data_IF_257906668351
#
_entry.id   IF_257906668351
#
_cell.length_a   1.000
_cell.length_b   1.000
_cell.length_c   1.000
_cell.angle_alpha   90.00
_cell.angle_beta   90.00
_cell.angle_gamma   90.00
#
_symmetry.space_group_name_H-M   'P 1'
#
loop_
_entity.id
_entity.type
_entity.pdbx_description
1 polymer ?
#
# COMPACT_ATOMS: atom_id res chain seq x y z
N UNK A 1 11.21 56.12 67.33
CA UNK A 1 10.21 55.56 66.61
C UNK A 1 9.93 55.97 64.82
N UNK A 2 9.83 55.12 64.23
CA UNK A 2 9.69 53.49 64.02
C UNK A 2 9.78 53.67 62.41
N UNK A 3 10.79 52.51 61.97
CA UNK A 3 11.30 51.93 60.77
C UNK A 3 10.36 52.09 59.74
N UNK A 4 10.68 52.88 58.24
CA UNK A 4 9.62 52.38 57.50
C UNK A 4 9.62 50.92 56.74
N UNK A 5 9.40 49.83 56.90
CA UNK A 5 9.48 48.59 56.21
C UNK A 5 8.65 48.61 55.12
N UNK A 6 9.25 48.90 53.61
CA UNK A 6 8.97 48.92 52.68
C UNK A 6 9.23 46.97 52.05
N UNK A 7 8.00 46.61 52.35
CA UNK A 7 7.70 45.06 51.96
C UNK A 7 7.47 44.75 50.37
N UNK A 8 8.55 45.00 49.81
CA UNK A 8 8.32 44.68 48.26
C UNK A 8 8.27 42.86 48.23
N UNK A 9 7.14 42.95 47.76
CA UNK A 9 6.01 41.70 47.24
C UNK A 9 6.27 41.15 45.90
N UNK A 10 7.53 40.10 45.59
CA UNK A 10 7.74 39.26 44.53
C UNK A 10 6.74 38.51 44.00
N UNK A 11 5.97 39.07 43.53
CA UNK A 11 5.02 38.25 42.68
C UNK A 11 5.66 37.30 41.73
N UNK A 12 6.48 35.89 42.30
CA UNK A 12 6.79 34.82 41.98
C UNK A 12 5.63 34.51 40.63
N UNK A 13 5.73 35.16 39.27
CA UNK A 13 4.58 34.66 38.18
C UNK A 13 5.56 32.98 37.97
N UNK A 14 5.11 32.28 38.51
CA UNK A 14 5.34 30.70 38.04
C UNK A 14 4.49 30.48 36.56
N UNK A 15 5.69 30.77 35.82
CA UNK A 15 5.35 30.18 34.10
C UNK A 15 4.83 29.23 33.49
N UNK A 16 3.77 28.67 34.15
CA UNK A 16 3.27 27.59 33.38
C UNK A 16 4.07 26.98 32.33
N UNK A 17 4.53 25.92 32.34
CA UNK A 17 5.06 25.72 30.50
C UNK A 17 3.84 25.63 29.87
N UNK A 18 3.92 26.27 28.71
CA UNK A 18 2.80 26.49 27.77
C UNK A 18 2.82 25.10 27.33
N UNK A 19 1.58 24.95 27.39
CA UNK A 19 0.96 23.17 26.60
C UNK A 19 1.28 23.92 25.12
N UNK A 20 1.78 23.24 24.76
CA UNK A 20 2.14 23.50 23.46
C UNK A 20 0.70 23.40 22.36
N UNK A 21 0.28 24.07 21.26
CA UNK A 21 -1.03 24.15 20.68
C UNK A 21 -0.26 22.79 19.50
N UNK A 22 -0.82 21.56 20.30
CA UNK A 22 -0.96 19.86 19.71
C UNK A 22 -2.13 19.58 19.52
N UNK A 23 -3.62 20.28 20.36
CA UNK A 23 -4.46 19.82 19.84
C UNK A 23 -5.59 20.23 18.31
N UNK A 24 -5.29 20.96 17.66
CA UNK A 24 -5.79 20.82 16.43
C UNK A 24 -5.55 19.78 15.37
N UNK A 25 -3.99 19.38 15.41
CA UNK A 25 -3.39 18.29 14.71
C UNK A 25 -4.18 17.02 15.15
N UNK A 26 -4.28 16.69 16.30
CA UNK A 26 -4.98 15.26 16.92
C UNK A 26 -5.88 15.27 16.73
N UNK A 27 -7.02 16.69 16.76
CA UNK A 27 -8.35 16.45 16.43
C UNK A 27 -8.68 16.34 15.46
N UNK A 28 -7.72 17.09 14.07
CA UNK A 28 -7.64 16.63 12.28
C UNK A 28 -7.90 15.08 12.18
N UNK A 29 -6.69 14.44 13.22
CA UNK A 29 -6.49 13.00 12.91
C UNK A 29 -7.64 12.02 13.18
N UNK A 30 -8.39 12.31 14.52
CA UNK A 30 -9.28 12.32 14.87
C UNK A 30 -10.74 11.91 14.23
N UNK A 31 -10.47 13.08 13.61
CA UNK A 31 -11.89 13.39 12.39
C UNK A 31 -11.81 13.23 10.81
N UNK A 32 -10.01 12.43 10.98
CA UNK A 32 -9.94 11.88 9.54
C UNK A 32 -10.42 10.08 9.58
N UNK A 33 -9.89 9.23 10.83
CA UNK A 33 -10.07 8.33 11.69
C UNK A 33 -12.01 8.54 11.36
N UNK A 34 -12.78 9.02 12.18
CA UNK A 34 -14.14 9.31 12.05
C UNK A 34 -14.78 9.02 10.78
N UNK A 35 -14.20 9.96 9.85
CA UNK A 35 -14.51 9.90 8.54
C UNK A 35 -14.18 8.66 7.60
N UNK A 36 -13.04 7.94 8.03
CA UNK A 36 -13.27 6.47 7.10
C UNK A 36 -13.72 5.57 8.05
N UNK A 37 -14.20 5.30 9.19
CA UNK A 37 -14.81 5.19 9.91
C UNK A 37 -16.33 4.79 9.16
N UNK A 38 -17.08 6.49 9.03
CA UNK A 38 -18.13 6.36 8.11
C UNK A 38 -18.09 5.73 7.25
N UNK A 39 -17.38 5.93 6.30
CA UNK A 39 -17.08 5.65 4.75
C UNK A 39 -16.88 3.62 4.56
N UNK A 40 -16.66 3.39 5.57
CA UNK A 40 -16.70 1.67 5.93
C UNK A 40 -18.22 1.14 5.84
N UNK A 41 -18.72 2.17 7.01
CA UNK A 41 -19.96 1.26 7.37
C UNK A 41 -21.09 2.03 6.41
N UNK A 42 -21.00 2.69 5.40
CA UNK A 42 -21.44 3.56 4.40
C UNK A 42 -21.94 2.26 3.65
N UNK A 43 -20.96 1.50 3.37
CA UNK A 43 -20.33 0.60 2.29
C UNK A 43 -20.96 -0.94 2.77
N UNK A 44 -21.56 -1.22 4.25
CA UNK A 44 -21.90 -2.07 4.98
C UNK A 44 -23.05 -2.86 4.83
N UNK A 45 -23.34 -4.29 4.55
CA UNK A 45 -24.37 -4.58 4.10
C UNK A 45 -25.73 -4.41 5.40
N UNK A 46 -25.40 -4.40 6.44
CA UNK A 46 -26.29 -4.02 7.58
C UNK A 46 -26.89 -2.65 7.23
N UNK A 47 -26.16 -1.66 6.70
CA UNK A 47 -26.72 -0.27 6.65
C UNK A 47 -27.64 0.53 7.60
N UNK A 48 -26.58 0.05 8.94
CA UNK A 48 -27.37 0.47 10.32
C UNK A 48 -27.88 2.13 10.18
N UNK A 49 -29.35 2.27 10.84
CA UNK A 49 -29.87 3.30 10.60
C UNK A 49 -28.91 4.61 11.52
N UNK A 50 -28.37 3.90 12.52
CA UNK A 50 -27.41 4.72 12.92
C UNK A 50 -26.38 5.59 12.30
N UNK A 51 -26.05 4.28 11.10
CA UNK A 51 -24.61 5.11 10.56
C UNK A 51 -24.96 5.96 9.27
N UNK A 52 -26.60 6.19 8.69
CA UNK A 52 -27.54 7.05 7.51
C UNK A 52 -27.35 8.42 8.74
N UNK A 53 -27.21 8.92 9.77
CA UNK A 53 -27.50 9.97 10.48
C UNK A 53 -26.17 9.82 11.77
N UNK A 54 -25.51 9.95 11.47
CA UNK A 54 -24.05 9.92 12.58
C UNK A 54 -23.90 11.49 13.02
N UNK A 55 -24.27 11.57 14.78
CA UNK A 55 -23.81 12.62 14.74
C UNK A 55 -22.41 12.92 14.77
N UNK A 56 -21.83 14.05 15.05
CA UNK A 56 -20.21 14.54 14.57
C UNK A 56 -19.70 15.88 15.01
N UNK A 57 -18.41 16.05 15.57
CA UNK A 57 -17.93 17.14 15.56
C UNK A 57 -16.97 17.53 14.74
N UNK A 58 -16.81 16.63 13.97
CA UNK A 58 -15.86 16.84 12.94
C UNK A 58 -16.02 17.62 11.74
N UNK A 59 -17.32 18.28 11.67
CA UNK A 59 -17.55 18.70 10.30
C UNK A 59 -18.23 20.01 10.59
N UNK A 60 -17.74 21.54 10.79
CA UNK A 60 -18.02 22.56 10.89
C UNK A 60 -19.40 22.92 10.42
N UNK A 61 -20.31 23.49 11.00
CA UNK A 61 -21.91 23.79 10.61
C UNK A 61 -23.02 22.57 10.76
N UNK A 62 -22.51 21.06 10.66
CA UNK A 62 -23.42 20.24 10.59
C UNK A 62 -23.00 19.51 12.11
N UNK A 63 -24.23 18.82 12.71
CA UNK A 63 -24.34 18.43 13.96
C UNK A 63 -24.48 16.97 13.47
N UNK A 64 -24.97 16.68 12.26
CA UNK A 64 -24.73 14.94 11.94
C UNK A 64 -24.23 14.69 10.32
N UNK A 65 -23.49 14.01 10.05
CA UNK A 65 -23.58 13.36 8.77
C UNK A 65 -24.28 12.23 8.21
N UNK A 66 -25.05 12.89 7.26
CA UNK A 66 -26.65 12.05 6.87
C UNK A 66 -25.82 11.64 5.24
N UNK A 67 -26.28 10.41 5.32
CA UNK A 67 -25.71 9.45 3.81
C UNK A 67 -26.73 10.24 2.96
N UNK A 68 -25.52 10.48 1.44
CA UNK A 68 -26.21 10.83 0.79
C UNK A 68 -27.09 10.31 -0.15
N UNK A 69 -28.42 10.76 -0.36
CA UNK A 69 -29.31 10.13 -0.84
C UNK A 69 -29.20 8.97 -2.18
N UNK A 70 -28.12 9.80 -2.68
CA UNK A 70 -27.61 8.85 -4.40
C UNK A 70 -26.65 7.77 -3.84
N UNK A 71 -25.77 7.78 -2.88
CA UNK A 71 -25.12 6.75 -1.69
C UNK A 71 -26.00 5.72 -1.44
N UNK A 72 -26.90 6.02 -0.46
CA UNK A 72 -28.26 5.00 -0.36
C UNK A 72 -28.49 4.66 -1.14
N UNK A 73 -28.86 4.65 -2.24
CA UNK A 73 -29.58 4.42 -3.55
C UNK A 73 -28.61 3.65 -4.44
N UNK A 74 -27.65 3.87 -4.56
CA UNK A 74 -26.21 2.88 -5.01
C UNK A 74 -26.28 1.72 -4.33
N UNK A 75 -25.83 1.62 -2.71
CA UNK A 75 -24.94 0.94 -2.01
C UNK A 75 -25.56 -0.31 -2.13
N UNK A 76 -27.10 -0.88 -2.51
CA UNK A 76 -27.46 -2.24 -2.70
C UNK A 76 -27.45 -2.60 -3.96
N UNK A 77 -26.97 -1.90 -4.72
CA UNK A 77 -26.45 -2.26 -6.32
C UNK A 77 -24.92 -2.65 -6.09
N UNK A 78 -23.92 -2.35 -5.28
CA UNK A 78 -22.48 -2.29 -5.17
C UNK A 78 -22.69 -3.33 -4.18
N UNK A 79 -22.93 -3.66 -3.27
CA UNK A 79 -23.34 -5.19 -2.52
C UNK A 79 -23.67 -6.14 -3.54
N UNK A 80 -24.88 -6.32 -4.48
CA UNK A 80 -25.08 -7.25 -5.09
C UNK A 80 -23.87 -7.74 -6.89
N UNK A 81 -23.39 -6.57 -6.77
CA UNK A 81 -22.25 -7.02 -8.07
C UNK A 81 -21.19 -7.57 -7.75
N UNK A 82 -20.80 -8.68 -7.63
CA UNK A 82 -19.71 -9.78 -8.02
C UNK A 82 -18.76 -8.88 -8.98
N UNK A 83 -17.37 -8.52 -8.39
CA UNK A 83 -16.33 -7.57 -9.27
C UNK A 83 -15.16 -8.08 -9.15
N UNK A 84 -15.34 -9.27 -8.13
CA UNK A 84 -13.27 -10.13 -7.94
C UNK A 84 -13.85 -11.48 -7.28
N UNK A 85 -12.90 -12.29 -8.08
CA UNK A 85 -12.57 -13.91 -7.48
C UNK A 85 -11.65 -13.77 -6.68
N UNK A 86 -11.39 -13.92 -5.27
CA UNK A 86 -10.33 -14.03 -4.71
C UNK A 86 -10.32 -15.83 -4.19
N UNK A 87 -9.06 -16.68 -4.62
CA UNK A 87 -9.27 -17.71 -3.71
C UNK A 87 -9.01 -18.25 -2.88
N UNK A 88 -9.26 -17.38 -1.68
CA UNK A 88 -9.55 -17.32 -0.34
C UNK A 88 -10.12 -16.94 -0.36
N UNK A 89 -11.16 -15.87 -0.40
CA UNK A 89 -12.28 -15.04 0.50
C UNK A 89 -13.35 -15.18 -0.69
N UNK A 90 -13.18 -16.02 -1.68
CA UNK A 90 -14.34 -16.19 -3.15
C UNK A 90 -14.47 -14.88 -3.59
N UNK A 91 -15.96 -14.40 -4.01
CA UNK A 91 -16.62 -13.74 -4.83
C UNK A 91 -16.97 -12.79 -3.90
N UNK A 92 -16.20 -11.68 -3.94
CA UNK A 92 -15.95 -10.18 -3.80
C UNK A 92 -16.99 -9.07 -4.59
N UNK A 93 -17.72 -8.50 -3.24
CA UNK A 93 -18.29 -7.52 -4.21
C UNK A 93 -18.33 -6.07 -4.17
N UNK A 94 -18.29 -5.30 -5.43
CA UNK A 94 -17.96 -4.04 -5.28
C UNK A 94 -17.84 -2.93 -3.78
N UNK A 95 -19.13 -3.49 -3.04
CA UNK A 95 -18.80 -2.54 -1.73
C UNK A 95 -17.49 -2.83 -1.27
N UNK A 96 -17.37 -4.01 -1.08
CA UNK A 96 -16.61 -4.83 -0.45
C UNK A 96 -15.01 -4.94 -0.26
N UNK A 97 -14.88 -4.45 -1.58
CA UNK A 97 -13.75 -3.67 -2.47
C UNK A 97 -13.10 -2.58 -2.24
N UNK A 98 -14.10 -1.27 -2.16
CA UNK A 98 -13.88 -0.36 -1.67
C UNK A 98 -13.76 -0.18 0.03
N UNK A 99 -14.58 -1.12 0.30
CA UNK A 99 -14.33 -1.14 2.06
C UNK A 99 -12.98 -1.51 2.49
N UNK A 100 -12.21 -2.20 1.86
CA UNK A 100 -10.81 -2.32 2.64
C UNK A 100 -9.88 -1.87 2.31
N UNK A 101 -9.48 -0.80 1.15
CA UNK A 101 -8.29 0.68 1.58
C UNK A 101 -9.23 1.42 2.29
N UNK A 102 -10.35 1.62 2.55
CA UNK A 102 -11.07 2.61 3.91
C UNK A 102 -10.82 2.04 5.37
N UNK A 103 -11.12 0.46 5.44
CA UNK A 103 -10.34 0.25 6.38
C UNK A 103 -9.14 0.32 7.26
N UNK A 104 -8.01 -0.08 6.18
CA UNK A 104 -7.12 0.40 6.56
C UNK A 104 -5.97 1.84 7.11
N UNK A 105 -6.92 2.52 6.17
CA UNK A 105 -6.71 4.30 6.23
C UNK A 105 -7.19 4.40 7.74
N UNK A 106 -8.39 3.89 8.01
CA UNK A 106 -8.94 3.65 9.46
C UNK A 106 -8.37 3.42 10.87
N UNK A 107 -7.53 2.21 10.04
CA UNK A 107 -6.69 1.44 11.09
C UNK A 107 -5.38 2.22 11.36
N UNK A 108 -4.80 2.90 10.41
CA UNK A 108 -3.19 3.71 10.07
C UNK A 108 -4.29 4.86 11.19
N UNK A 109 -5.04 5.71 10.58
CA UNK A 109 -5.25 6.70 11.29
C UNK A 109 -6.39 6.63 12.85
N UNK A 110 -6.21 5.85 13.05
CA UNK A 110 -6.49 5.31 14.78
C UNK A 110 -5.54 4.92 15.65
N UNK A 111 -4.43 4.49 15.01
CA UNK A 111 -3.34 3.98 15.34
C UNK A 111 -2.02 4.99 16.04
N UNK A 112 -1.48 5.95 14.23
CA UNK A 112 -0.58 6.99 14.22
C UNK A 112 -0.22 7.77 15.29
N UNK A 113 -1.97 8.55 15.74
CA UNK A 113 -1.55 9.39 16.50
C UNK A 113 -0.94 9.16 17.87
N UNK A 114 -1.66 7.17 18.59
CA UNK A 114 -1.31 7.06 19.69
C UNK A 114 0.26 6.61 19.45
N UNK A 115 1.27 6.61 18.52
CA UNK A 115 2.48 5.63 18.49
C UNK A 115 3.32 7.21 19.10
N UNK A 116 3.51 6.24 20.01
CA UNK A 116 5.01 7.03 20.93
C UNK A 116 6.42 6.90 19.98
N UNK A 117 6.73 5.69 19.51
CA UNK A 117 7.96 5.31 18.81
C UNK A 117 7.29 4.72 17.59
N UNK A 118 7.25 5.57 16.28
CA UNK A 118 7.21 5.08 15.33
C UNK A 118 7.99 3.92 14.50
N UNK A 119 9.48 3.94 15.20
CA UNK A 119 10.28 2.96 14.27
C UNK A 119 10.10 1.55 15.12
N UNK A 120 9.85 1.37 16.58
CA UNK A 120 9.47 0.46 17.44
C UNK A 120 8.07 -0.71 16.58
N UNK A 121 7.03 0.47 15.74
CA UNK A 121 6.03 0.47 15.56
C UNK A 121 6.20 -0.15 13.62
N UNK A 122 6.95 0.13 13.39
CA UNK A 122 7.48 -0.27 11.81
C UNK A 122 7.11 -0.94 10.85
N UNK A 123 7.26 -2.35 11.43
CA UNK A 123 6.57 -3.98 10.86
C UNK A 123 4.51 -3.60 10.40
N UNK A 124 4.09 -2.88 11.51
CA UNK A 124 2.47 -2.37 11.49
C UNK A 124 2.83 -1.68 10.64
N UNK A 125 3.47 -0.95 10.66
CA UNK A 125 3.10 -0.12 9.36
C UNK A 125 3.72 -0.36 7.66
N UNK A 126 4.39 -0.97 7.35
CA UNK A 126 5.09 -1.65 6.16
C UNK A 126 3.77 -2.44 5.94
N UNK A 127 2.58 -3.16 7.16
CA UNK A 127 1.89 -4.39 6.83
C UNK A 127 0.65 -3.76 6.20
N UNK A 128 0.21 -2.16 7.26
CA UNK A 128 -0.62 -1.64 6.78
C UNK A 128 -0.66 -0.88 4.80
N UNK A 129 0.82 -0.41 4.71
CA UNK A 129 0.96 -0.18 3.58
C UNK A 129 0.71 -0.93 2.35
N UNK A 130 1.30 -2.60 2.59
CA UNK A 130 1.34 -3.33 1.69
C UNK A 130 -0.20 -3.95 1.53
N UNK A 131 -0.87 -4.11 2.62
CA UNK A 131 -2.29 -4.54 2.61
C UNK A 131 -3.28 -3.23 1.28
N UNK A 132 -2.88 -1.89 1.94
CA UNK A 132 -3.21 -0.70 1.08
C UNK A 132 -2.97 -0.77 -0.28
N UNK A 133 -1.81 -0.83 -0.20
CA UNK A 133 -1.33 -1.28 -1.92
C UNK A 133 -2.02 -1.80 -2.79
N UNK A 134 -2.22 -3.60 -2.12
CA UNK A 134 -2.51 -4.77 -2.77
C UNK A 134 -3.70 -4.31 -2.67
N UNK A 135 -4.85 -3.61 -2.15
CA UNK A 135 -6.49 -3.69 -1.91
C UNK A 135 -6.43 -2.33 -2.73
N UNK A 136 -5.98 -1.47 -3.06
CA UNK A 136 -6.14 -0.13 -4.56
C UNK A 136 -6.01 -0.86 -5.64
N UNK A 137 -4.65 -1.91 -5.67
CA UNK A 137 -4.64 -2.47 -6.46
C UNK A 137 -5.73 -3.56 -7.25
N UNK A 138 -6.37 -3.90 -6.52
CA UNK A 138 -7.38 -4.96 -6.83
C UNK A 138 -9.21 -4.57 -7.15
N UNK A 139 -8.94 -2.66 -6.58
CA UNK A 139 -10.48 -2.01 -7.20
C UNK A 139 -9.45 -1.54 -8.38
N UNK A 140 -8.32 -1.01 -8.54
CA UNK A 140 -7.81 -0.56 -10.51
C UNK A 140 -8.48 -1.92 -11.27
N UNK A 141 -7.86 -3.12 -10.98
CA UNK A 141 -7.51 -4.42 -11.58
C UNK A 141 -9.30 -4.46 -12.05
N UNK A 142 -10.04 -4.25 -11.24
CA UNK A 142 -11.63 -4.61 -11.15
C UNK A 142 -12.49 -3.29 -11.81
N UNK A 143 -11.66 -2.81 -12.53
CA UNK A 143 -12.31 -1.38 -13.33
C UNK A 143 -13.33 -1.01 -12.72
N UNK A 144 -13.40 -0.32 -11.38
CA UNK A 144 -14.10 0.26 -10.51
C UNK A 144 -14.71 1.96 -10.70
N UNK A 145 -13.63 2.23 -11.84
CA UNK A 145 -13.53 3.79 -12.29
C UNK A 145 -14.94 4.35 -12.26
N UNK A 146 -15.89 3.55 -12.48
CA UNK A 146 -17.34 3.90 -13.30
C UNK A 146 -18.28 4.59 -11.77
N UNK A 147 -17.68 3.50 -10.51
CA UNK A 147 -18.30 3.09 -9.52
C UNK A 147 -18.42 4.74 -8.68
N UNK A 148 -19.70 4.81 -7.95
CA UNK A 148 -20.15 5.48 -7.21
C UNK A 148 -20.80 7.05 -7.86
N UNK A 149 -21.16 6.42 -9.06
CA UNK A 149 -22.17 7.26 -10.15
C UNK A 149 -21.12 7.81 -10.77
N UNK A 150 -19.62 7.42 -10.78
CA UNK A 150 -18.78 7.80 -11.56
C UNK A 150 -17.62 8.46 -10.84
N UNK A 151 -18.03 8.63 -9.40
CA UNK A 151 -16.87 9.11 -8.58
C UNK A 151 -15.31 8.22 -8.28
N UNK A 152 -15.81 7.11 -8.84
CA UNK A 152 -14.33 5.69 -8.53
C UNK A 152 -13.38 6.01 -9.25
N UNK A 153 -13.11 6.86 -10.43
CA UNK A 153 -12.08 7.35 -10.86
C UNK A 153 -11.57 8.33 -10.30
N UNK A 154 -12.07 9.73 -10.02
CA UNK A 154 -10.93 10.82 -9.27
C UNK A 154 -10.81 9.91 -7.38
N UNK A 155 -11.78 9.18 -7.20
CA UNK A 155 -11.60 8.43 -5.92
C UNK A 155 -10.25 7.72 -5.90
N UNK A 156 -10.05 7.05 -7.04
CA UNK A 156 -8.99 5.86 -7.36
C UNK A 156 -7.83 6.50 -7.58
N UNK A 157 -7.73 8.18 -7.96
CA UNK A 157 -6.60 9.17 -8.10
C UNK A 157 -5.96 9.68 -6.36
N UNK A 158 -7.31 9.52 -5.48
CA UNK A 158 -6.99 10.14 -3.97
C UNK A 158 -6.13 9.19 -3.82
N UNK A 159 -7.24 7.45 -4.12
CA UNK A 159 -6.14 6.44 -3.28
C UNK A 159 -4.76 6.16 -3.77
N UNK A 160 -4.69 6.50 -5.08
CA UNK A 160 -3.13 6.86 -5.90
C UNK A 160 -1.98 7.54 -5.06
N UNK A 161 -2.68 8.67 -4.82
CA UNK A 161 -1.62 9.90 -4.17
C UNK A 161 -1.67 9.78 -2.30
N UNK A 162 -2.70 9.25 -1.49
CA UNK A 162 -2.57 8.01 -0.04
C UNK A 162 -1.40 7.02 -0.19
N UNK A 163 -1.20 6.46 -1.58
CA UNK A 163 -0.36 4.85 -1.91
C UNK A 163 1.15 5.75 -1.59
N UNK A 164 1.46 6.94 -2.23
CA UNK A 164 2.41 8.13 -1.90
C UNK A 164 2.68 8.37 -0.51
N UNK A 165 1.43 8.85 0.40
CA UNK A 165 1.87 9.00 1.10
C UNK A 165 2.53 7.94 2.64
N UNK A 166 1.96 6.91 2.22
CA UNK A 166 2.27 5.92 3.09
C UNK A 166 3.34 5.27 2.94
N UNK A 167 3.78 5.42 1.23
CA UNK A 167 5.60 4.97 1.19
C UNK A 167 6.65 6.03 1.89
N UNK A 168 5.73 7.79 1.91
CA UNK A 168 6.42 8.78 3.07
C UNK A 168 6.39 8.94 3.95
N UNK A 169 5.20 8.13 4.20
CA UNK A 169 5.39 8.04 5.85
C UNK A 169 5.74 6.75 7.00
N UNK A 170 6.39 5.70 6.15
CA UNK A 170 7.13 4.53 6.50
C UNK A 170 8.52 4.67 6.58
N UNK A 171 8.89 5.77 5.54
CA UNK A 171 10.59 6.48 5.41
C UNK A 171 10.33 6.99 6.40
N UNK A 172 9.44 7.94 7.04
CA UNK A 172 9.96 9.02 8.38
C UNK A 172 9.93 8.38 9.17
N UNK A 173 8.80 6.80 9.88
CA UNK A 173 8.99 6.26 11.07
C UNK A 173 10.47 5.24 10.89
N UNK A 174 11.04 5.40 9.57
CA UNK A 174 12.51 4.35 9.66
C UNK A 174 13.26 5.34 9.84
N UNK A 175 13.36 6.63 9.68
CA UNK A 175 14.62 7.54 10.43
C UNK A 175 14.07 7.95 11.58
N UNK A 176 13.15 7.51 12.51
CA UNK A 176 13.32 7.55 13.86
C UNK A 176 12.46 9.29 14.05
N UNK A 177 12.05 9.60 12.52
CA UNK A 177 11.90 11.23 12.77
C UNK A 177 10.37 12.05 12.71
N UNK A 178 10.13 11.52 14.39
CA UNK A 178 8.71 11.82 14.82
C UNK A 178 8.00 12.93 14.48
N UNK A 179 9.11 14.15 13.58
CA UNK A 179 8.45 15.50 13.11
C UNK A 179 8.02 14.88 11.92
N UNK A 180 8.99 14.26 11.16
CA UNK A 180 8.47 13.98 9.73
C UNK A 180 7.17 12.90 9.29
N UNK A 181 7.80 12.13 10.68
CA UNK A 181 6.08 11.47 10.26
C UNK A 181 4.69 12.19 11.43
N UNK A 182 4.58 12.77 11.85
CA UNK A 182 3.67 13.31 12.22
C UNK A 182 3.06 14.11 10.89
N UNK A 183 4.09 15.05 10.32
CA UNK A 183 3.74 15.74 9.16
C UNK A 183 3.14 15.03 8.09
N UNK A 184 3.75 13.90 7.53
CA UNK A 184 3.19 13.01 6.54
C UNK A 184 1.73 11.53 7.24
N UNK A 185 1.76 11.90 8.28
CA UNK A 185 0.48 11.11 8.86
C UNK A 185 -0.62 12.32 9.25
N UNK A 186 -0.15 13.61 9.01
CA UNK A 186 -1.29 14.65 8.38
C UNK A 186 -1.72 14.73 7.17
N UNK A 187 -0.86 14.70 6.29
CA UNK A 187 -1.01 14.86 4.54
C UNK A 187 -1.95 13.54 4.83
N UNK A 188 -1.67 12.33 5.01
CA UNK A 188 -2.79 11.35 4.86
C UNK A 188 -4.16 11.50 5.62
N UNK A 189 -3.86 11.83 6.49
CA UNK A 189 -5.59 12.42 7.32
C UNK A 189 -6.04 13.46 6.23
N UNK A 190 -5.47 14.41 5.50
CA UNK A 190 -6.36 15.76 5.27
C UNK A 190 -6.65 15.04 3.56
N UNK A 191 -5.69 13.75 3.25
CA UNK A 191 -6.33 13.17 1.81
C UNK A 191 -7.23 12.17 1.56
N UNK A 192 -7.35 11.39 3.19
CA UNK A 192 -8.66 10.59 3.62
C UNK A 192 -9.48 11.67 3.66
N UNK A 193 -9.77 12.96 4.53
CA UNK A 193 -10.93 13.17 4.29
C UNK A 193 -11.47 13.87 3.03
N UNK A 194 -10.11 14.44 2.10
CA UNK A 194 -11.03 15.02 0.90
C UNK A 194 -11.46 13.65 0.11
N UNK A 195 -10.77 12.52 0.05
CA UNK A 195 -11.72 11.29 -0.52
C UNK A 195 -13.01 10.93 0.54
N UNK A 196 -13.30 11.07 1.88
CA UNK A 196 -14.69 10.93 2.17
C UNK A 196 -15.54 12.08 1.58
N UNK A 197 -14.87 13.36 1.57
CA UNK A 197 -16.23 14.18 1.06
C UNK A 197 -16.10 14.00 -0.18
N UNK A 198 -16.12 13.17 -1.45
CA UNK A 198 -16.05 13.48 -2.82
C UNK A 198 -17.70 12.69 -2.87
N UNK A 199 -18.00 12.09 -1.57
CA UNK A 199 -19.08 11.38 -1.32
C UNK A 199 -20.36 12.46 -1.22
N UNK A 200 -20.20 13.42 -0.57
CA UNK A 200 -21.07 14.59 -0.74
C UNK A 200 -21.20 15.47 -2.03
N UNK A 201 -19.97 15.61 -2.73
CA UNK A 201 -19.48 16.61 -3.93
C UNK A 201 -20.60 16.03 -5.50
N UNK A 202 -20.57 16.42 -6.01
CA UNK A 202 -20.67 16.07 -7.25
C UNK A 202 -19.82 15.92 -7.77
N UNK A 203 -19.98 14.55 -8.88
CA UNK A 203 -18.49 14.11 -9.74
C UNK A 203 -17.55 15.09 -10.06
N UNK A 204 -16.46 14.78 -9.77
CA UNK A 204 -15.06 16.02 -10.01
C UNK A 204 -14.89 15.75 -11.61
N UNK A 205 -14.19 16.63 -12.22
CA UNK A 205 -13.80 16.35 -13.50
C UNK A 205 -12.93 15.29 -13.55
N UNK A 206 -12.93 14.36 -14.70
CA UNK A 206 -12.65 12.86 -14.55
C UNK A 206 -13.67 11.85 -14.37
N UNK A 207 -14.77 12.28 -13.34
CA UNK A 207 -15.63 11.04 -13.50
C UNK A 207 -15.85 10.32 -14.55
N UNK A 208 -15.60 8.59 -13.75
CA UNK A 208 -15.76 7.61 -14.62
C UNK A 208 -14.60 7.21 -15.47
N UNK A 209 -13.54 8.08 -15.38
CA UNK A 209 -12.16 7.98 -16.65
C UNK A 209 -11.47 6.99 -15.18
N UNK A 210 -10.25 6.85 -15.91
CA UNK A 210 -9.44 6.27 -15.32
C UNK A 210 -8.63 7.25 -15.06
N UNK A 211 -7.89 6.81 -13.61
CA UNK A 211 -7.00 8.13 -13.19
C UNK A 211 -5.46 8.26 -14.36
N UNK A 212 -5.25 9.52 -14.45
CA UNK A 212 -4.15 9.78 -15.57
C UNK A 212 -2.75 8.84 -14.80
N UNK A 213 -2.81 9.33 -13.64
CA UNK A 213 -1.60 8.77 -12.84
C UNK A 213 -1.49 7.92 -12.15
N UNK A 214 -0.80 6.43 -12.43
CA UNK A 214 -0.78 5.22 -11.97
C UNK A 214 -0.11 5.38 -10.93
N UNK A 215 0.01 4.98 -9.78
CA UNK A 215 1.08 4.81 -8.72
C UNK A 215 1.62 3.47 -8.92
N UNK A 216 3.39 4.12 -9.42
CA UNK A 216 4.47 2.78 -8.97
C UNK A 216 5.11 2.89 -7.88
N UNK A 217 4.64 2.17 -6.85
CA UNK A 217 5.45 2.06 -5.47
C UNK A 217 6.83 1.88 -5.55
N UNK A 218 7.27 2.99 -4.27
CA UNK A 218 8.43 3.18 -4.13
C UNK A 218 8.89 1.27 -4.23
N UNK A 219 9.55 0.68 -5.03
CA UNK A 219 10.02 -0.84 -4.80
C UNK A 219 11.25 -0.33 -4.23
N UNK A 220 11.45 -0.12 -2.75
CA UNK A 220 12.44 0.23 -1.42
C UNK A 220 12.60 -1.25 -1.20
N UNK A 221 13.81 -1.64 -0.89
CA UNK A 221 14.23 -2.67 0.49
C UNK A 221 13.51 -2.51 1.60
N UNK A 222 12.74 -3.47 2.10
CA UNK A 222 12.08 -3.58 3.28
C UNK A 222 12.57 -4.14 4.39
N UNK A 223 12.52 -3.71 5.24
CA UNK A 223 13.08 -4.49 6.63
C UNK A 223 12.98 -5.37 6.46
N UNK A 224 14.20 -6.48 7.34
CA UNK A 224 13.93 -7.93 6.71
C UNK A 224 14.13 -8.88 5.58
N UNK A 225 13.79 -8.02 4.45
CA UNK A 225 14.06 -8.20 3.00
C UNK A 225 15.19 -7.87 2.76
N UNK A 226 15.91 -8.06 1.17
CA UNK A 226 17.09 -7.75 0.83
C UNK A 226 16.53 -7.56 -0.94
N UNK A 227 17.60 -6.56 -1.12
CA UNK A 227 17.38 -6.28 -2.70
C UNK A 227 18.81 -6.99 -3.16
N UNK A 228 17.87 -7.94 -4.04
CA UNK A 228 19.46 -9.02 -4.69
C UNK A 228 18.88 -8.07 -6.21
N UNK A 229 20.41 -7.82 -7.12
CA UNK A 229 20.65 -7.06 -8.50
C UNK A 229 21.21 -8.50 -9.18
N UNK A 230 20.54 -8.71 -10.21
CA UNK A 230 20.45 -9.95 -10.95
C UNK A 230 20.98 -9.17 -12.12
N UNK A 231 22.29 -9.72 -12.78
CA UNK A 231 22.17 -9.58 -14.39
C UNK A 231 21.41 -10.35 -15.80
N UNK A 232 20.47 -9.83 -16.30
CA UNK A 232 19.64 -10.26 -16.93
C UNK A 232 20.13 -9.94 -18.86
N UNK A 233 19.45 -10.84 -19.53
CA UNK A 233 19.64 -10.14 -20.86
C UNK A 233 19.31 -8.88 -21.62
N UNK A 234 19.47 -8.11 -22.18
CA UNK A 234 18.87 -6.69 -22.48
C UNK A 234 17.54 -6.59 -22.72
N UNK A 235 17.18 -8.00 -23.61
CA UNK A 235 15.81 -8.23 -24.01
C UNK A 235 14.48 -8.41 -22.67
N UNK A 236 15.29 -9.05 -21.96
CA UNK A 236 14.48 -9.07 -20.85
C UNK A 236 14.06 -8.29 -19.68
N UNK A 237 15.32 -7.48 -19.97
CA UNK A 237 15.80 -6.15 -19.05
C UNK A 237 14.30 -4.94 -19.72
N UNK A 238 14.54 -5.09 -20.79
CA UNK A 238 13.37 -3.73 -21.90
C UNK A 238 12.03 -4.52 -21.63
N UNK A 239 11.22 -5.75 -20.97
CA UNK A 239 9.82 -5.77 -20.46
C UNK A 239 9.85 -5.80 -19.39
N UNK A 240 10.68 -5.72 -18.75
CA UNK A 240 10.40 -5.74 -17.02
C UNK A 240 10.45 -4.43 -16.54
N UNK A 241 9.84 -4.14 -15.74
CA UNK A 241 9.18 -2.53 -14.90
C UNK A 241 9.31 -3.03 -13.64
N UNK A 242 9.33 -2.14 -12.90
CA UNK A 242 9.55 -2.39 -11.32
C UNK A 242 7.53 -1.88 -10.81
N UNK A 243 7.91 -2.85 -9.73
CA UNK A 243 6.23 -3.69 -9.51
C UNK A 243 5.88 -4.61 -10.43
N UNK A 244 6.29 -5.38 -11.13
CA UNK A 244 6.03 -6.53 -11.58
C UNK A 244 6.53 -7.56 -11.03
N UNK A 245 5.87 -8.90 -10.33
CA UNK A 245 6.29 -10.21 -10.00
C UNK A 245 6.99 -10.75 -10.95
N UNK A 246 7.24 -11.88 -10.73
CA UNK A 246 8.76 -12.57 -11.56
C UNK A 246 8.76 -13.80 -10.92
N UNK A 247 8.62 -14.80 -11.46
CA UNK A 247 9.50 -16.41 -11.37
C UNK A 247 11.32 -16.46 -11.84
N UNK A 248 12.30 -16.74 -10.74
CA UNK A 248 13.61 -16.69 -11.58
C UNK A 248 13.86 -18.48 -11.47
N UNK A 249 13.86 -18.68 -12.83
CA UNK A 249 14.45 -19.98 -13.39
C UNK A 249 15.83 -20.27 -13.43
N UNK A 250 16.46 -20.94 -13.43
CA UNK A 250 18.10 -21.37 -13.60
C UNK A 250 18.68 -22.22 -14.04
N UNK A 251 19.25 -22.37 -14.98
CA UNK A 251 19.93 -23.41 -15.84
C UNK A 251 21.39 -23.75 -14.88
N UNK A 252 21.64 -24.80 -14.47
CA UNK A 252 22.38 -25.44 -14.15
C UNK A 252 23.28 -27.18 -14.81
N UNK A 253 23.95 -27.24 -14.47
CA UNK A 253 24.45 -28.84 -14.26
C UNK A 253 24.60 -29.47 -13.23
N UNK A 254 23.21 -30.69 -13.29
CA UNK A 254 22.83 -31.56 -12.24
C UNK A 254 23.69 -32.90 -12.65
N UNK A 255 24.16 -33.41 -11.65
CA UNK A 255 24.79 -35.05 -11.52
C UNK A 255 23.50 -35.68 -11.69
N UNK A 256 22.96 -36.26 -12.27
CA UNK A 256 21.61 -37.83 -12.12
C UNK A 256 22.31 -38.96 -11.94
N UNK A 257 21.57 -39.43 -11.41
CA UNK A 257 21.46 -40.95 -10.57
C UNK A 257 22.87 -42.10 -11.50
N UNK A 258 23.03 -41.73 -12.15
CA UNK A 258 24.05 -42.77 -13.66
C UNK A 258 24.95 -41.52 -13.84
N UNK A 259 25.34 -40.72 -12.41
CA UNK A 259 26.41 -40.08 -13.31
C UNK A 259 26.96 -39.36 -14.35
N UNK A 260 26.01 -39.26 -15.16
CA UNK A 260 26.04 -38.25 -16.43
C UNK A 260 25.54 -36.64 -15.45
N UNK A 261 25.87 -35.62 -15.79
CA UNK A 261 26.31 -33.90 -15.99
C UNK A 261 24.67 -34.10 -17.09
N UNK A 262 24.06 -33.59 -16.84
CA UNK A 262 22.61 -33.18 -17.76
C UNK A 262 22.54 -31.26 -17.06
N UNK A 263 22.01 -31.10 -18.36
CA UNK A 263 21.82 -29.28 -18.15
C UNK A 263 19.72 -29.61 -17.65
N UNK A 264 20.05 -28.86 -16.47
CA UNK A 264 18.66 -28.80 -16.03
C UNK A 264 17.97 -26.84 -16.06
N UNK A 265 16.78 -27.31 -16.09
CA UNK A 265 15.95 -25.87 -15.54
C UNK A 265 15.49 -25.85 -14.38
N UNK A 266 15.51 -25.22 -13.71
CA UNK A 266 14.49 -24.92 -12.43
C UNK A 266 13.90 -23.81 -11.92
N UNK A 267 13.04 -24.08 -11.60
CA UNK A 267 12.40 -22.30 -10.83
C UNK A 267 12.68 -22.74 -9.04
N UNK A 268 13.72 -22.12 -9.02
CA UNK A 268 14.51 -21.38 -7.59
C UNK A 268 13.47 -20.22 -7.00
N UNK A 269 12.91 -19.40 -7.60
CA UNK A 269 12.30 -18.78 -7.03
C UNK A 269 10.99 -17.99 -7.45
N UNK A 270 9.55 -18.12 -7.05
CA UNK A 270 8.48 -17.99 -7.25
C UNK A 270 8.04 -16.40 -6.23
N UNK A 271 7.18 -15.68 -7.42
CA UNK A 271 6.51 -14.65 -6.84
C UNK A 271 7.09 -13.86 -6.53
N UNK A 272 8.53 -13.44 -6.69
CA UNK A 272 9.45 -12.07 -6.11
C UNK A 272 8.97 -11.07 -7.08
N UNK A 273 9.12 -9.69 -6.16
CA UNK A 273 8.48 -8.12 -7.04
C UNK A 273 10.04 -7.84 -7.24
N UNK A 274 9.89 -7.07 -8.07
CA UNK A 274 11.01 -6.49 -9.10
C UNK A 274 10.83 -5.12 -8.27
N UNK A 275 12.08 -4.39 -7.55
CA UNK A 275 12.45 -3.48 -7.33
C UNK A 275 12.91 -2.03 -8.15
N UNK A 276 13.62 -2.76 -8.86
CA UNK A 276 14.13 -1.49 -9.85
C UNK A 276 14.99 -2.66 -11.35
N UNK A 277 15.21 -2.19 -12.08
CA UNK A 277 15.36 -2.05 -13.48
C UNK A 277 16.32 -1.26 -14.14
N UNK A 278 17.71 -1.77 -13.94
CA UNK A 278 18.31 -0.62 -15.05
C UNK A 278 18.39 -1.16 -16.17
N UNK A 279 18.04 -0.81 -17.33
CA UNK A 279 17.96 -0.86 -18.85
C UNK A 279 19.17 -0.52 -19.78
N UNK A 280 19.65 -1.34 -20.83
CA UNK A 280 20.70 -1.70 -21.35
C UNK A 280 20.15 -0.38 -22.33
N UNK A 281 20.91 -0.09 -22.97
CA UNK A 281 20.64 0.78 -24.40
C UNK A 281 20.23 -0.07 -25.51
N UNK A 282 20.78 -0.91 -25.52
CA UNK A 282 20.07 -1.84 -26.67
C UNK A 282 19.79 -3.89 -26.30
N UNK A 283 18.59 -4.31 -26.78
CA UNK A 283 18.46 -5.77 -26.26
C UNK A 283 19.63 -6.91 -26.45
N UNK A 284 20.72 -6.02 -27.13
CA UNK A 284 22.23 -7.15 -26.94
C UNK A 284 22.97 -6.96 -25.71
N UNK A 285 22.78 -5.64 -25.02
CA UNK A 285 23.48 -5.46 -24.10
C UNK A 285 23.20 -5.51 -22.69
N UNK A 286 23.65 -6.26 -21.60
CA UNK A 286 23.14 -6.93 -20.79
C UNK A 286 22.25 -5.81 -19.47
N UNK A 287 21.59 -6.29 -19.04
CA UNK A 287 20.65 -5.93 -18.12
C UNK A 287 20.70 -5.87 -16.91
N UNK A 288 20.39 -5.03 -15.88
CA UNK A 288 20.49 -5.49 -14.13
C UNK A 288 18.93 -5.58 -13.37
N UNK A 289 18.70 -6.32 -13.48
CA UNK A 289 16.99 -6.44 -12.35
C UNK A 289 17.24 -6.38 -11.01
N UNK A 290 16.52 -5.58 -9.79
CA UNK A 290 16.83 -5.81 -8.82
C UNK A 290 15.40 -6.53 -8.32
N UNK A 291 15.20 -7.37 -7.24
CA UNK A 291 14.44 -8.44 -7.19
C UNK A 291 14.39 -7.63 -5.22
N UNK A 292 13.08 -8.11 -4.71
CA UNK A 292 13.06 -7.95 -3.13
C UNK A 292 12.68 -9.30 -2.78
N UNK A 293 13.88 -9.95 -2.13
CA UNK A 293 14.14 -11.08 -1.59
C UNK A 293 14.38 -11.38 0.26
N UNK A 294 13.26 -12.41 0.60
CA UNK A 294 13.65 -12.75 2.13
C UNK A 294 15.09 -13.18 2.20
N UNK A 295 16.02 -13.60 3.15
CA UNK A 295 17.18 -13.87 3.67
C UNK A 295 17.57 -15.25 2.88
N UNK A 296 16.67 -16.08 2.65
CA UNK A 296 17.03 -17.29 2.37
C UNK A 296 17.35 -16.88 0.68
N UNK A 297 15.76 -16.39 0.16
CA UNK A 297 15.30 -16.26 -1.04
C UNK A 297 16.95 -15.77 -1.53
N UNK A 298 17.32 -14.48 -0.90
CA UNK A 298 18.98 -13.75 -1.75
C UNK A 298 19.64 -14.57 -1.37
N UNK A 299 19.93 -15.22 -0.43
CA UNK A 299 21.03 -16.76 -0.53
C UNK A 299 21.01 -17.64 -1.82
N UNK A 300 19.52 -17.62 -2.16
CA UNK A 300 19.42 -18.81 -3.32
C UNK A 300 19.89 -18.17 -4.70
N UNK A 301 19.32 -16.83 -5.07
CA UNK A 301 19.46 -16.07 -5.68
C UNK A 301 20.99 -16.03 -5.71
N UNK A 302 22.01 -15.29 -5.05
CA UNK A 302 22.75 -15.61 -4.97
C UNK A 302 23.70 -16.85 -5.42
N UNK A 303 23.86 -17.88 -5.08
CA UNK A 303 24.17 -18.68 -5.16
C UNK A 303 23.92 -19.11 -6.69
N UNK A 304 22.41 -19.13 -7.36
CA UNK A 304 22.10 -18.97 -8.53
C UNK A 304 23.41 -17.86 -9.63
N UNK A 305 23.96 -16.58 -9.13
CA UNK A 305 24.87 -16.15 -10.25
C UNK A 305 26.13 -17.23 -9.95
N UNK A 306 26.15 -17.65 -9.30
CA UNK A 306 27.69 -19.26 -9.05
C UNK A 306 27.23 -20.17 -9.89
N UNK A 307 26.55 -20.50 -9.59
CA UNK A 307 26.31 -21.96 -10.08
C UNK A 307 25.46 -21.95 -11.21
N UNK A 308 24.51 -21.03 -11.53
CA UNK A 308 23.78 -20.75 -12.72
C UNK A 308 24.69 -20.54 -13.89
N UNK A 309 24.29 -21.28 -14.69
CA UNK A 309 24.44 -20.58 -16.18
C UNK A 309 23.79 -19.92 -17.59
N UNK A 310 22.27 -19.58 -16.75
CA UNK A 310 22.10 -18.88 -17.24
C UNK A 310 20.61 -18.72 -15.98
N UNK A 311 20.00 -17.36 -16.37
CA UNK A 311 19.25 -16.90 -15.19
C UNK A 311 17.86 -16.13 -15.97
N UNK A 312 17.04 -16.71 -15.84
CA UNK A 312 15.47 -16.41 -16.92
C UNK A 312 14.70 -15.76 -15.85
N UNK A 313 14.30 -14.48 -15.73
CA UNK A 313 13.11 -13.48 -15.31
C UNK A 313 11.55 -13.76 -16.00
N UNK A 314 10.98 -14.76 -15.76
CA UNK A 314 9.70 -15.15 -15.60
C UNK A 314 8.23 -13.78 -15.61
N UNK A 315 8.26 -13.21 -16.04
CA UNK A 315 6.80 -11.79 -15.93
C UNK A 315 5.36 -12.94 -15.48
N UNK A 316 5.05 -12.69 -14.35
CA UNK A 316 3.69 -13.12 -13.74
C UNK A 316 3.08 -12.40 -14.38
N UNK A 317 1.74 -12.81 -14.81
CA UNK A 317 0.20 -12.62 -15.12
C UNK A 317 -0.17 -11.68 -13.77
N UNK A 318 -0.56 -9.90 -14.18
CA UNK A 318 -0.80 -9.29 -13.10
C UNK A 318 -1.76 -10.11 -12.20
N UNK A 319 -1.85 -10.26 -10.72
CA UNK A 319 -2.71 -11.10 -9.96
C UNK A 319 -2.59 -12.86 -9.31
N UNK A 320 -1.69 -13.20 -10.39
CA UNK A 320 -1.48 -14.32 -10.32
C UNK A 320 -0.22 -14.58 -9.02
N UNK A 321 -0.85 -15.15 -8.39
CA UNK A 321 -0.07 -14.91 -6.31
C UNK A 321 -0.23 -16.46 -5.52
N UNK A 322 -0.49 -17.40 -6.69
CA UNK A 322 -0.66 -18.49 -6.28
C UNK A 322 0.73 -19.04 -7.01
N UNK A 323 1.68 -19.66 -5.76
CA UNK A 323 2.88 -20.46 -6.46
C UNK A 323 2.30 -21.86 -6.99
N UNK A 324 2.48 -22.15 -8.63
CA UNK A 324 2.74 -23.24 -9.33
C UNK A 324 3.91 -23.25 -9.45
N UNK A 325 4.67 -24.28 -9.05
CA UNK A 325 6.09 -24.68 -9.40
C UNK A 325 6.58 -25.50 -10.79
N UNK A 326 6.43 -24.48 -11.79
CA UNK A 326 7.13 -25.05 -13.20
C UNK A 326 8.27 -26.43 -12.72
N UNK A 327 7.60 -27.79 -13.54
CA UNK A 327 8.38 -29.02 -13.43
C UNK A 327 9.70 -28.97 -13.79
N UNK A 328 10.71 -29.04 -13.35
CA UNK A 328 11.94 -28.90 -13.61
C UNK A 328 12.47 -30.16 -14.88
N UNK A 329 12.74 -29.13 -15.96
CA UNK A 329 12.97 -29.67 -17.11
C UNK A 329 14.32 -30.34 -17.72
N UNK A 330 14.51 -30.68 -18.53
CA UNK A 330 16.01 -31.34 -19.00
C UNK A 330 15.24 -31.57 -20.53
N UNK A 331 16.04 -31.58 -21.29
CA UNK A 331 15.83 -32.00 -22.62
C UNK A 331 15.42 -33.39 -23.26
N UNK A 332 16.08 -34.41 -22.44
CA UNK A 332 16.09 -35.86 -22.48
C UNK A 332 14.60 -36.31 -21.90
N UNK A 333 14.13 -35.37 -21.25
CA UNK A 333 12.68 -35.72 -20.50
C UNK A 333 11.34 -35.55 -21.71
N UNK A 334 11.93 -34.04 -22.85
CA UNK A 334 11.38 -33.69 -23.52
C UNK A 334 11.14 -34.99 -24.53
N UNK A 335 12.26 -35.37 -25.19
CA UNK A 335 12.68 -36.30 -26.35
C UNK A 335 12.03 -37.66 -25.78
N UNK A 336 10.64 -38.28 -26.13
CA UNK A 336 10.87 -39.91 -25.45
C UNK A 336 11.01 -40.49 -27.09
#
# INVERSE_FOLDING_TARGET
MKYLLLTIAAAAVLAAPAAFAAAPAEQALACAAEDMQVFYYYLDASQDPKVRSRATACHAGKAALIMPDWLQSAVPGMLARKVWKDPEEGELSEALLWQTPVSILYEFLSKAPKTQDPQAEMAGYEDMRIRFMMSVDRVTKAGLESSFGGRGGPMLGGLNNLMRDFDEVTEAASDASRVKFGRKTADIARRSRDLFAQLFEAPRKGAGKKPGDKYSPEARVLPGYRGVSLPVSGAQALYLVRGDRVDMLVTFEAMMNTDIKEKVTATILQNVLVTGVHKPASAAAPGVVQLLCNPNEAQYAALSLVQGSNIVLVRRAPGDFELRPMEIASFRKLIK
#
